data_IF_778295940588
#
_entry.id   IF_778295940588
#
_cell.length_a   1.000
_cell.length_b   1.000
_cell.length_c   1.000
_cell.angle_alpha   90.00
_cell.angle_beta   90.00
_cell.angle_gamma   90.00
#
_symmetry.space_group_name_H-M   'P 1'
#
loop_
_entity.id
_entity.type
_entity.pdbx_description
1 polymer ?
#
# COMPACT_ATOMS: atom_id res chain seq x y z
N UNK A 1 -12.40 3.20 -24.04
CA UNK A 1 -11.30 2.07 -23.74
C UNK A 1 -10.09 2.40 -24.46
N UNK A 2 -9.89 2.41 -26.01
CA UNK A 2 -8.10 2.79 -26.21
C UNK A 2 -7.54 3.39 -25.28
N UNK A 3 -7.70 4.53 -24.47
CA UNK A 3 -7.08 5.25 -23.69
C UNK A 3 -6.68 4.53 -22.63
N UNK A 4 -7.32 3.43 -21.94
CA UNK A 4 -7.17 2.53 -20.68
C UNK A 4 -6.02 1.53 -21.41
N UNK A 5 -6.06 1.33 -22.55
CA UNK A 5 -5.28 0.41 -22.82
C UNK A 5 -3.66 1.19 -23.08
N UNK A 6 -3.90 1.96 -23.68
CA UNK A 6 -2.47 3.00 -23.64
C UNK A 6 -1.83 3.07 -22.38
N UNK A 7 -2.59 3.64 -21.61
CA UNK A 7 -2.40 3.80 -20.35
C UNK A 7 -1.42 2.65 -19.15
N UNK A 8 -2.03 1.41 -19.56
CA UNK A 8 -1.48 -0.38 -18.94
C UNK A 8 -0.30 -0.28 -20.07
N UNK A 9 -0.52 0.05 -21.39
CA UNK A 9 0.81 -0.23 -22.38
C UNK A 9 2.06 0.27 -21.55
N UNK A 10 1.67 1.61 -21.84
CA UNK A 10 2.43 2.57 -20.88
C UNK A 10 3.31 2.22 -19.43
N UNK A 11 2.04 1.88 -18.66
CA UNK A 11 2.73 0.90 -17.36
C UNK A 11 3.71 -0.02 -17.49
N UNK A 12 3.08 -1.25 -18.30
CA UNK A 12 4.25 -2.34 -18.78
C UNK A 12 5.79 -1.77 -19.21
N UNK A 13 5.41 -1.05 -19.82
CA UNK A 13 6.99 -0.48 -20.51
C UNK A 13 7.49 0.04 -19.84
N UNK A 14 6.97 0.73 -18.52
CA UNK A 14 7.38 1.24 -17.69
C UNK A 14 8.26 0.36 -16.67
N UNK A 15 7.33 -0.68 -16.44
CA UNK A 15 8.06 -1.77 -15.31
C UNK A 15 9.05 -2.11 -15.68
N UNK A 16 8.62 -2.86 -17.10
CA UNK A 16 10.25 -3.08 -17.87
C UNK A 16 11.70 -2.60 -17.79
N UNK A 17 11.25 -1.22 -17.95
CA UNK A 17 12.08 0.19 -17.85
C UNK A 17 13.15 -0.33 -16.06
N UNK A 18 11.96 -0.28 -15.55
CA UNK A 18 12.25 0.02 -14.33
C UNK A 18 13.05 -1.35 -13.19
N UNK A 19 12.33 -2.31 -13.90
CA UNK A 19 13.01 -4.07 -13.82
C UNK A 19 14.43 -4.27 -14.54
N UNK A 20 14.53 -3.64 -15.49
CA UNK A 20 15.97 -3.49 -15.89
C UNK A 20 16.89 -2.68 -15.60
N UNK A 21 16.77 -1.58 -14.78
CA UNK A 21 17.35 -0.24 -14.30
C UNK A 21 17.68 -1.40 -12.74
N UNK A 22 16.69 -1.36 -12.57
CA UNK A 22 16.32 -2.45 -10.67
C UNK A 22 17.57 -3.34 -10.78
N UNK A 23 17.83 -4.26 -11.97
CA UNK A 23 18.52 -5.35 -12.27
C UNK A 23 17.60 -6.69 -11.78
N UNK A 24 16.57 -6.82 -12.30
CA UNK A 24 15.56 -7.83 -12.47
C UNK A 24 15.74 -8.55 -13.23
N UNK A 25 15.92 -7.87 -14.70
CA UNK A 25 16.46 -8.50 -15.73
C UNK A 25 17.28 -8.04 -16.13
N UNK A 26 18.13 -8.85 -16.41
CA UNK A 26 19.28 -8.92 -17.45
C UNK A 26 19.20 -9.06 -19.37
N UNK A 27 19.90 -8.26 -19.78
CA UNK A 27 19.97 -8.69 -21.27
C UNK A 27 21.23 -8.92 -21.65
N UNK A 28 21.73 -10.46 -21.55
CA UNK A 28 22.91 -10.24 -22.43
C UNK A 28 22.86 -10.73 -23.92
N UNK A 29 23.72 -9.80 -24.73
CA UNK A 29 24.51 -9.94 -25.65
C UNK A 29 25.06 -11.02 -26.22
N UNK A 30 24.53 -11.91 -27.12
CA UNK A 30 25.56 -13.23 -27.20
C UNK A 30 24.74 -14.21 -28.20
N UNK A 31 24.10 -13.74 -29.63
CA UNK A 31 24.09 -14.55 -30.35
C UNK A 31 22.04 -14.44 -30.48
N UNK A 32 21.78 -14.99 -29.08
CA UNK A 32 20.33 -15.03 -28.88
C UNK A 32 19.79 -14.13 -27.99
N UNK A 33 18.93 -13.24 -27.93
CA UNK A 33 18.54 -12.34 -27.23
C UNK A 33 17.83 -12.76 -25.95
N UNK A 34 18.03 -13.18 -25.14
CA UNK A 34 17.42 -14.15 -24.00
C UNK A 34 17.65 -12.88 -23.17
N UNK A 35 16.26 -13.03 -22.53
CA UNK A 35 15.98 -11.79 -21.16
C UNK A 35 15.70 -12.77 -20.02
N UNK A 36 17.05 -12.58 -19.17
CA UNK A 36 16.67 -13.78 -17.81
C UNK A 36 16.42 -12.71 -16.94
N UNK A 37 15.18 -13.01 -15.96
CA UNK A 37 14.96 -12.44 -15.12
C UNK A 37 15.86 -12.91 -14.01
N UNK A 38 16.49 -12.11 -13.06
CA UNK A 38 17.38 -12.73 -11.60
C UNK A 38 16.50 -12.67 -10.61
N UNK A 39 15.79 -13.57 -10.07
CA UNK A 39 14.78 -13.85 -9.64
C UNK A 39 15.23 -13.55 -8.01
N UNK A 40 16.87 -13.49 -7.50
CA UNK A 40 17.16 -12.99 -6.11
C UNK A 40 16.82 -11.35 -6.08
N UNK A 41 17.30 -10.58 -6.58
CA UNK A 41 17.19 -9.61 -6.85
C UNK A 41 15.61 -9.13 -6.92
N UNK A 42 14.81 -9.70 -7.17
CA UNK A 42 13.35 -9.17 -7.77
C UNK A 42 12.77 -9.66 -5.73
N UNK A 43 13.03 -10.91 -5.43
CA UNK A 43 13.02 -11.50 -4.17
C UNK A 43 13.05 -11.07 -2.72
N UNK A 44 14.23 -10.20 -3.23
CA UNK A 44 14.86 -9.60 -1.82
C UNK A 44 14.38 -8.16 -1.86
N UNK A 45 14.03 -7.55 -3.58
CA UNK A 45 13.10 -6.33 -3.30
C UNK A 45 11.65 -6.48 -2.63
N UNK A 46 10.98 -7.53 -2.61
CA UNK A 46 9.85 -7.59 -2.36
C UNK A 46 9.52 -8.04 -1.04
N UNK A 47 10.45 -8.92 -0.37
CA UNK A 47 10.67 -8.99 0.78
C UNK A 47 11.03 -7.88 1.37
N UNK A 48 12.07 -7.11 1.28
CA UNK A 48 11.97 -5.38 2.08
C UNK A 48 10.75 -4.24 1.95
N UNK A 49 10.53 -4.52 0.98
CA UNK A 49 9.25 -4.01 0.44
C UNK A 49 8.16 -4.46 1.35
N UNK A 50 7.74 -5.69 1.48
CA UNK A 50 6.99 -6.87 2.47
C UNK A 50 6.86 -5.82 4.00
N UNK A 51 8.26 -6.44 4.21
CA UNK A 51 8.79 -6.29 5.90
C UNK A 51 8.18 -4.86 6.01
N UNK A 52 8.90 -3.72 5.24
CA UNK A 52 8.68 -2.08 5.35
C UNK A 52 7.25 -1.95 5.69
N UNK A 53 6.63 -2.06 4.98
CA UNK A 53 4.84 -1.88 4.72
C UNK A 53 3.96 -2.71 5.79
N UNK A 54 4.52 -4.42 5.78
CA UNK A 54 3.98 -4.94 7.03
C UNK A 54 4.26 -3.97 8.38
N UNK A 55 5.13 -3.69 8.68
CA UNK A 55 5.66 -2.73 9.79
C UNK A 55 4.87 -1.20 10.02
N UNK A 56 4.54 -0.65 8.68
CA UNK A 56 3.54 0.20 8.66
C UNK A 56 2.00 0.03 8.94
N UNK A 57 1.29 -1.24 8.46
CA UNK A 57 0.28 -1.64 8.58
C UNK A 57 -0.05 -1.98 10.15
N UNK A 58 0.94 -2.56 10.94
CA UNK A 58 0.83 -2.62 11.93
C UNK A 58 0.66 -1.68 13.01
N UNK A 59 1.48 -0.32 12.59
CA UNK A 59 1.39 0.33 13.02
C UNK A 59 -0.01 1.27 12.85
N UNK A 60 -0.47 1.52 11.63
CA UNK A 60 -1.99 1.77 11.83
C UNK A 60 -2.41 1.50 12.23
N UNK A 61 -2.51 0.19 12.40
CA UNK A 61 -3.89 -0.74 13.58
C UNK A 61 -3.83 -0.40 14.81
N UNK A 62 -2.46 0.02 15.06
CA UNK A 62 -2.12 0.07 16.54
C UNK A 62 -2.77 1.95 16.96
N UNK A 63 -2.73 2.34 15.45
CA UNK A 63 -2.70 3.98 15.82
C UNK A 63 -4.64 3.91 15.36
N UNK A 64 -5.13 3.28 14.83
CA UNK A 64 -6.99 2.69 15.05
C UNK A 64 -7.01 2.29 16.14
N UNK A 65 -6.56 1.47 16.47
CA UNK A 65 -6.87 1.00 17.92
C UNK A 65 -6.42 1.83 18.67
N UNK A 66 -5.61 2.46 18.85
CA UNK A 66 -5.61 3.66 20.02
C UNK A 66 -6.57 4.85 19.80
N UNK A 67 -7.68 5.15 18.65
CA UNK A 67 -8.51 6.09 17.94
C UNK A 67 -9.94 5.25 18.17
N UNK A 68 -9.79 4.39 18.52
CA UNK A 68 -10.86 3.28 19.28
C UNK A 68 -11.39 3.98 20.31
N UNK A 69 -9.99 3.77 21.36
CA UNK A 69 -9.95 3.96 23.10
C UNK A 69 -10.76 5.40 22.89
N UNK A 70 -9.95 6.64 22.72
CA UNK A 70 -10.55 7.73 21.96
C UNK A 70 -11.84 7.91 21.75
N UNK A 71 -12.96 7.01 21.05
CA UNK A 71 -13.97 7.79 20.65
C UNK A 71 -14.53 6.53 21.91
N UNK A 72 -14.41 5.61 22.72
CA UNK A 72 -15.60 4.93 23.48
C UNK A 72 -15.31 6.04 24.55
N UNK A 73 -14.93 7.01 24.97
CA UNK A 73 -14.46 8.36 25.82
C UNK A 73 -15.58 9.14 25.33
N UNK A 74 -15.73 9.07 24.19
CA UNK A 74 -17.19 10.10 23.59
C UNK A 74 -18.43 9.82 23.67
N UNK A 75 -19.69 10.62 23.68
CA UNK A 75 -21.23 10.52 23.72
C UNK A 75 -22.29 10.97 22.90
N UNK A 76 -22.77 10.77 22.38
CA UNK A 76 -23.67 11.08 21.19
C UNK A 76 -23.66 11.01 20.23
N UNK A 77 -23.90 11.92 18.98
CA UNK A 77 -23.93 11.59 17.46
C UNK A 77 -21.80 11.96 17.09
N UNK A 78 -21.06 12.48 18.03
CA UNK A 78 -19.97 12.78 17.87
C UNK A 78 -19.27 10.64 17.45
N UNK A 79 -19.85 10.50 18.48
CA UNK A 79 -19.13 8.92 18.66
C UNK A 79 -19.48 8.02 17.60
N UNK A 80 -21.04 8.31 17.12
CA UNK A 80 -21.47 7.54 16.10
C UNK A 80 -20.65 7.91 14.79
N UNK A 81 -20.63 8.81 14.31
CA UNK A 81 -19.42 9.59 13.45
C UNK A 81 -17.84 9.34 13.34
N UNK A 82 -17.62 9.16 14.36
CA UNK A 82 -16.60 8.69 14.77
C UNK A 82 -16.13 7.38 14.87
N UNK A 83 -17.10 6.09 15.15
CA UNK A 83 -17.02 4.64 14.76
C UNK A 83 -17.31 4.60 13.39
N UNK A 84 -18.00 5.29 12.77
CA UNK A 84 -18.08 5.13 11.32
C UNK A 84 -17.11 5.29 10.54
N UNK A 85 -16.38 6.11 10.58
CA UNK A 85 -15.10 6.21 10.18
C UNK A 85 -14.13 5.74 10.56
N UNK A 86 -13.96 5.22 11.92
CA UNK A 86 -12.97 4.04 12.57
C UNK A 86 -13.74 2.59 11.82
N UNK A 87 -14.63 2.52 11.50
CA UNK A 87 -14.83 0.89 10.71
C UNK A 87 -14.78 1.14 9.43
N UNK A 88 -14.82 2.28 8.48
CA UNK A 88 -13.98 2.63 7.12
C UNK A 88 -12.65 2.31 7.38
N UNK A 89 -11.80 2.97 8.15
CA UNK A 89 -10.28 2.60 8.42
C UNK A 89 -10.05 1.26 8.29
N UNK A 90 -10.66 0.54 9.40
CA UNK A 90 -10.45 -0.85 9.56
C UNK A 90 -10.47 -1.41 8.04
N UNK A 91 -11.34 -1.08 7.34
CA UNK A 91 -12.19 -2.08 5.94
C UNK A 91 -10.64 -1.61 5.16
N UNK A 92 -10.38 -0.50 5.35
CA UNK A 92 -9.23 -0.11 4.41
C UNK A 92 -7.61 -0.88 5.14
N UNK A 93 -7.30 -0.71 6.12
CA UNK A 93 -6.23 -1.28 6.93
C UNK A 93 -6.31 -3.26 6.34
N UNK A 94 -7.82 -3.74 6.58
CA UNK A 94 -7.79 -5.25 6.16
C UNK A 94 -7.46 -5.38 4.39
N UNK A 95 -8.08 -4.71 3.68
CA UNK A 95 -7.38 -4.66 2.53
C UNK A 95 -6.14 -4.23 2.12
N UNK A 96 -5.46 -3.22 2.73
CA UNK A 96 -3.70 -3.34 2.82
C UNK A 96 -3.54 -4.56 3.15
N UNK A 97 -3.78 -5.34 3.86
CA UNK A 97 -3.21 -6.98 4.58
C UNK A 97 -3.37 -7.50 3.51
N UNK A 98 -4.45 -7.55 2.51
CA UNK A 98 -4.87 -8.05 1.53
C UNK A 98 -3.78 -8.15 0.61
N UNK A 99 -4.07 -6.66 0.39
CA UNK A 99 -2.34 -6.13 -0.49
C UNK A 99 -1.60 -6.88 -0.41
N UNK A 100 -1.18 -6.63 0.63
CA UNK A 100 0.15 -7.15 1.44
C UNK A 100 0.38 -8.63 0.94
N UNK A 101 -0.39 -9.53 1.28
CA UNK A 101 -0.04 -10.40 0.89
C UNK A 101 -0.52 -11.29 -0.43
N UNK A 102 -1.32 -10.51 -1.19
CA UNK A 102 -1.40 -10.35 -2.81
C UNK A 102 0.43 -10.07 -3.22
N UNK A 103 0.95 -8.83 -2.88
CA UNK A 103 2.43 -8.48 -3.08
C UNK A 103 3.64 -9.82 -2.65
N UNK A 104 3.24 -10.28 -1.84
CA UNK A 104 3.95 -11.73 -1.56
C UNK A 104 4.10 -12.81 -2.57
N UNK A 105 2.91 -13.10 -3.28
CA UNK A 105 2.76 -14.04 -4.05
C UNK A 105 2.68 -13.02 -5.97
N UNK A 106 3.08 -11.60 -5.74
CA UNK A 106 3.07 -11.49 -7.24
C UNK A 106 4.06 -11.60 -8.24
N UNK A 107 4.50 -11.94 -9.43
CA UNK A 107 5.67 -11.38 -10.30
C UNK A 107 5.81 -10.46 -10.52
N UNK A 108 7.15 -9.82 -10.75
CA UNK A 108 7.39 -8.55 -11.48
C UNK A 108 6.73 -7.70 -11.67
N UNK A 109 6.31 -7.90 -13.04
CA UNK A 109 4.86 -7.23 -13.58
C UNK A 109 3.80 -6.51 -12.55
N UNK A 110 3.43 -7.41 -12.03
CA UNK A 110 2.33 -6.76 -11.27
C UNK A 110 3.03 -6.26 -9.40
N UNK A 111 4.14 -6.57 -8.91
CA UNK A 111 4.99 -6.01 -8.10
C UNK A 111 4.72 -4.70 -7.73
N UNK A 112 4.94 -3.77 -9.11
CA UNK A 112 5.52 -2.46 -9.22
C UNK A 112 3.98 -1.58 -9.20
N UNK A 113 3.06 -2.18 -9.76
CA UNK A 113 1.62 -1.83 -9.36
C UNK A 113 1.25 -1.95 -8.46
N UNK A 114 1.02 -3.30 -7.60
CA UNK A 114 0.92 -3.45 -6.17
C UNK A 114 1.42 -2.30 -5.03
N UNK A 115 2.73 -1.84 -5.32
CA UNK A 115 3.48 -1.53 -4.45
C UNK A 115 3.27 0.10 -4.49
N UNK A 116 2.95 0.59 -5.73
CA UNK A 116 2.25 1.91 -5.45
C UNK A 116 0.91 1.80 -5.45
N UNK A 117 -0.42 1.22 -5.63
CA UNK A 117 -1.06 0.88 -4.97
C UNK A 117 -0.98 1.46 -3.49
N UNK A 118 0.01 -0.12 -2.80
CA UNK A 118 -0.06 -0.24 -1.20
C UNK A 118 0.90 0.80 -0.89
N UNK A 119 1.51 1.96 -1.64
CA UNK A 119 1.95 2.93 -0.78
C UNK A 119 0.86 4.15 -1.18
N UNK A 120 0.50 4.17 -2.09
CA UNK A 120 -0.90 5.30 -1.90
C UNK A 120 -1.81 5.00 -0.74
N UNK A 121 -2.12 3.72 -0.95
CA UNK A 121 -3.39 3.66 0.10
C UNK A 121 -3.02 3.44 1.79
N UNK A 122 -1.84 3.06 2.65
CA UNK A 122 -0.96 3.81 3.46
C UNK A 122 -0.90 4.99 3.45
N UNK A 123 -1.09 5.96 2.62
CA UNK A 123 -0.92 7.48 2.68
C UNK A 123 -1.90 7.44 3.15
N UNK A 124 -3.10 7.13 2.10
CA UNK A 124 -4.23 7.81 2.91
C UNK A 124 -5.20 7.37 4.15
N UNK A 125 -4.47 6.27 4.47
CA UNK A 125 -4.92 5.53 5.95
C UNK A 125 -4.25 6.75 6.81
N UNK A 126 -2.76 7.24 6.73
CA UNK A 126 -1.98 7.86 7.49
C UNK A 126 -3.08 9.40 7.61
N UNK A 127 -3.31 9.86 6.46
CA UNK A 127 -3.95 11.03 6.19
C UNK A 127 -5.33 11.22 7.07
N UNK A 128 -6.12 10.04 6.93
CA UNK A 128 -7.58 9.81 7.38
C UNK A 128 -7.08 9.75 8.88
N UNK A 129 -6.23 8.82 9.51
CA UNK A 129 -5.89 8.50 10.71
C UNK A 129 -5.56 10.05 11.62
N UNK A 130 -4.73 10.82 10.94
CA UNK A 130 -4.17 12.25 11.65
C UNK A 130 -5.98 13.40 11.32
N UNK A 131 -6.29 13.78 10.67
CA UNK A 131 -7.80 14.04 10.41
C UNK A 131 -8.32 13.40 11.84
N UNK A 132 -8.67 12.39 11.63
CA UNK A 132 -9.18 11.68 13.09
C UNK A 132 -8.89 12.05 13.97
N UNK A 133 -7.43 11.80 14.58
CA UNK A 133 -6.79 12.26 15.34
C UNK A 133 -6.93 13.91 15.80
N UNK A 134 -7.00 14.81 15.26
CA UNK A 134 -7.09 16.54 15.10
C UNK A 134 -8.84 16.67 15.43
N UNK A 135 -9.55 16.02 14.82
CA UNK A 135 -11.37 16.16 15.39
C UNK A 135 -11.57 15.82 16.24
N UNK A 136 -10.76 14.72 17.26
CA UNK A 136 -11.13 14.22 18.16
C UNK A 136 -10.00 14.91 19.78
N UNK A 137 -9.17 15.46 19.05
CA UNK A 137 -8.97 16.97 19.78
C UNK A 137 -9.46 17.83 20.49
N UNK A 138 -9.52 18.45 18.83
CA UNK A 138 -10.31 19.55 19.13
C UNK A 138 -11.97 19.49 19.62
N UNK A 139 -12.84 18.51 19.42
CA UNK A 139 -14.00 17.98 19.97
C UNK A 139 -13.82 17.73 21.83
N UNK A 140 -12.85 18.08 22.00
CA UNK A 140 -12.38 18.25 24.13
C UNK A 140 -12.71 19.52 24.84
N UNK A 141 -12.88 20.54 23.21
CA UNK A 141 -12.80 22.13 24.04
C UNK A 141 -14.19 22.58 23.87
N UNK A 142 -15.44 21.87 23.71
CA UNK A 142 -16.58 22.63 23.55
C UNK A 142 -16.82 21.69 24.97
#
# INVERSE_FOLDING_TARGET
MKKILIVVLVLLVGVAALGYWRGWYSVTKGGDTDVRVVPAKFEQDREAFGQSVGEKTKALKDRIAGLWTKVEGRSGDEKARAKKELVELEQKHERLEKQLQELQSADADKYETLKRDLERTIEEVEVKIDEQTQKLATGKDK
#
